data_IF_330519491320
#
_entry.id   IF_330519491320
#
_cell.length_a   1.000
_cell.length_b   1.000
_cell.length_c   1.000
_cell.angle_alpha   90.00
_cell.angle_beta   90.00
_cell.angle_gamma   90.00
#
_symmetry.space_group_name_H-M   'P 1'
#
loop_
_entity.id
_entity.type
_entity.pdbx_description
1 polymer ?
#
# COMPACT_ATOMS: atom_id res chain seq x y z
N UNK A 1 36.11 84.29 -30.41
CA UNK A 1 35.91 82.87 -30.07
C UNK A 1 35.20 82.36 -29.01
N UNK A 2 34.00 83.02 -28.53
CA UNK A 2 33.02 82.95 -28.42
C UNK A 2 31.44 81.66 -28.82
N UNK A 3 31.74 81.99 -30.30
CA UNK A 3 30.37 81.52 -30.99
C UNK A 3 30.83 79.79 -31.10
N UNK A 4 31.91 79.32 -31.44
CA UNK A 4 32.16 78.28 -32.22
C UNK A 4 31.96 77.09 -30.85
N UNK A 5 32.41 77.88 -29.49
CA UNK A 5 31.94 76.67 -28.36
C UNK A 5 30.89 76.37 -27.85
N UNK A 6 29.57 77.94 -28.30
CA UNK A 6 28.13 77.34 -28.00
C UNK A 6 27.67 76.75 -29.10
N UNK A 7 27.98 76.50 -30.32
CA UNK A 7 27.87 75.57 -31.97
C UNK A 7 28.44 73.86 -30.98
N UNK A 8 29.43 74.16 -30.46
CA UNK A 8 29.65 72.75 -29.99
C UNK A 8 28.80 72.03 -29.08
N UNK A 9 28.98 72.82 -27.77
CA UNK A 9 27.60 72.58 -26.53
C UNK A 9 26.49 72.52 -26.91
N UNK A 10 25.69 72.84 -28.19
CA UNK A 10 24.48 72.86 -28.80
C UNK A 10 24.04 71.60 -28.97
N UNK A 11 25.39 71.31 -30.21
CA UNK A 11 25.14 69.87 -30.55
C UNK A 11 25.36 68.76 -29.77
N UNK A 12 26.26 68.67 -29.18
CA UNK A 12 26.55 67.75 -27.79
C UNK A 12 25.34 67.43 -27.17
N UNK A 13 24.51 68.58 -26.32
CA UNK A 13 23.69 68.61 -25.92
C UNK A 13 22.29 67.73 -26.74
N UNK A 14 22.21 68.50 -28.09
CA UNK A 14 21.26 67.44 -29.23
C UNK A 14 21.37 65.97 -29.05
N UNK A 15 22.48 65.48 -29.44
CA UNK A 15 23.44 64.23 -28.93
C UNK A 15 22.82 63.30 -28.10
N UNK A 16 23.02 64.05 -26.78
CA UNK A 16 23.01 63.68 -25.69
C UNK A 16 21.14 63.35 -25.37
N UNK A 17 20.32 64.28 -26.06
CA UNK A 17 19.14 64.07 -25.88
C UNK A 17 18.45 62.93 -26.50
N UNK A 18 19.18 62.46 -28.05
CA UNK A 18 18.90 61.76 -28.87
C UNK A 18 19.20 60.40 -28.55
N UNK A 19 20.22 60.66 -27.34
CA UNK A 19 20.58 59.30 -26.90
C UNK A 19 19.75 59.20 -25.27
N UNK A 20 19.52 60.00 -24.76
CA UNK A 20 18.34 59.88 -23.95
C UNK A 20 17.16 59.06 -24.26
N UNK A 21 16.75 59.63 -25.21
CA UNK A 21 15.35 59.04 -25.91
C UNK A 21 15.14 57.77 -26.20
N UNK A 22 16.35 57.47 -27.09
CA UNK A 22 16.21 55.85 -27.48
C UNK A 22 16.64 55.01 -26.38
N UNK A 23 17.57 55.35 -24.99
CA UNK A 23 17.82 54.88 -24.02
C UNK A 23 16.53 54.80 -23.70
N UNK A 24 15.62 55.60 -23.39
CA UNK A 24 14.29 55.53 -22.60
C UNK A 24 12.98 54.86 -23.09
N UNK A 25 13.39 54.54 -24.28
CA UNK A 25 12.35 53.32 -25.25
C UNK A 25 12.94 51.67 -25.23
N UNK A 26 14.33 51.68 -25.22
CA UNK A 26 14.75 50.65 -25.28
C UNK A 26 13.97 50.12 -23.39
N UNK A 27 14.77 51.01 -22.83
CA UNK A 27 14.41 50.60 -21.13
C UNK A 27 12.62 50.09 -20.83
N UNK A 28 11.75 51.20 -21.92
CA UNK A 28 10.56 50.58 -21.49
C UNK A 28 10.02 49.49 -22.11
N UNK A 29 10.66 49.00 -23.40
CA UNK A 29 10.24 47.62 -23.79
C UNK A 29 10.76 46.76 -23.18
N UNK A 30 12.03 46.67 -22.81
CA UNK A 30 12.52 46.09 -21.63
C UNK A 30 11.75 45.72 -20.41
N UNK A 31 10.96 46.94 -20.20
CA UNK A 31 10.00 46.39 -18.90
C UNK A 31 8.96 45.83 -19.05
N UNK A 32 8.51 45.91 -20.26
CA UNK A 32 7.50 45.17 -20.94
C UNK A 32 7.98 43.56 -21.32
N UNK A 33 8.61 43.85 -21.99
CA UNK A 33 8.87 42.53 -22.00
C UNK A 33 9.40 41.68 -20.88
N UNK A 34 9.80 41.76 -19.91
CA UNK A 34 10.29 42.00 -18.67
C UNK A 34 9.49 41.55 -17.77
N UNK A 35 8.18 41.88 -17.69
CA UNK A 35 6.71 41.65 -17.37
C UNK A 35 6.00 41.16 -17.86
N UNK A 36 5.77 40.81 -19.11
CA UNK A 36 5.52 39.43 -20.12
C UNK A 36 5.81 37.93 -19.32
N UNK A 37 7.15 37.82 -19.34
CA UNK A 37 8.37 36.79 -18.65
C UNK A 37 7.83 36.42 -17.90
N UNK A 38 7.82 37.99 -16.60
CA UNK A 38 7.36 37.00 -14.97
C UNK A 38 5.83 36.26 -15.58
N UNK A 39 4.69 37.11 -16.14
CA UNK A 39 3.33 36.48 -16.11
C UNK A 39 3.38 34.79 -16.94
N UNK A 40 4.56 34.72 -17.99
CA UNK A 40 4.91 33.81 -18.41
C UNK A 40 5.50 32.55 -17.66
N UNK A 41 6.21 33.04 -16.77
CA UNK A 41 6.61 32.03 -15.61
C UNK A 41 6.04 31.96 -14.53
N UNK A 42 5.54 32.88 -13.92
CA UNK A 42 4.23 32.61 -12.95
C UNK A 42 2.96 31.43 -13.35
N UNK A 43 2.33 31.48 -14.56
CA UNK A 43 1.49 30.89 -15.39
C UNK A 43 2.08 29.26 -15.75
N UNK A 44 3.86 29.45 -15.83
CA UNK A 44 4.20 27.79 -16.28
C UNK A 44 4.74 27.17 -14.55
N UNK A 45 5.16 28.16 -13.75
CA UNK A 45 4.85 27.56 -12.13
C UNK A 45 3.47 26.79 -11.72
N UNK A 46 2.58 27.50 -11.83
CA UNK A 46 1.30 27.60 -11.67
C UNK A 46 0.24 25.83 -12.04
N UNK A 47 0.90 25.87 -13.74
CA UNK A 47 0.24 24.51 -14.55
C UNK A 47 1.34 23.22 -13.88
N UNK A 48 2.79 24.13 -13.44
CA UNK A 48 3.44 22.47 -12.96
C UNK A 48 3.34 22.20 -11.35
N UNK A 49 3.02 23.28 -10.65
CA UNK A 49 2.18 22.79 -9.64
C UNK A 49 0.97 21.87 -9.55
N UNK A 50 0.17 22.40 -10.58
CA UNK A 50 -1.49 21.57 -10.54
C UNK A 50 -0.82 20.29 -11.16
N UNK A 51 -0.05 20.23 -12.04
CA UNK A 51 0.51 19.11 -12.76
C UNK A 51 0.68 17.91 -11.84
N UNK A 52 1.49 18.50 -10.95
CA UNK A 52 2.62 17.88 -10.01
C UNK A 52 1.51 17.71 -8.55
N UNK A 53 0.57 18.04 -8.61
CA UNK A 53 -0.62 17.79 -7.74
C UNK A 53 -1.61 16.62 -8.57
N UNK A 54 -2.02 16.91 -9.90
CA UNK A 54 -2.53 15.40 -10.33
C UNK A 54 -1.86 14.41 -9.96
N UNK A 55 -0.78 14.65 -10.56
CA UNK A 55 0.25 13.30 -10.61
C UNK A 55 0.01 12.73 -8.94
N UNK A 56 0.32 13.29 -8.28
CA UNK A 56 0.31 13.18 -6.65
C UNK A 56 -1.30 11.84 -6.51
N UNK A 57 -2.31 12.95 -6.79
CA UNK A 57 -3.62 12.04 -6.84
C UNK A 57 -3.81 10.55 -7.55
N UNK A 58 -3.02 10.79 -8.99
CA UNK A 58 -3.15 9.45 -9.88
C UNK A 58 -1.96 8.57 -8.87
N UNK A 59 -0.96 9.18 -8.32
CA UNK A 59 -0.24 7.58 -7.73
C UNK A 59 -0.90 7.37 -6.70
N UNK A 60 -1.32 7.88 -5.62
CA UNK A 60 -2.07 7.57 -5.00
C UNK A 60 -3.81 6.74 -4.80
N UNK A 61 -4.14 6.83 -6.09
CA UNK A 61 -5.34 5.97 -6.98
C UNK A 61 -4.88 4.65 -7.31
N UNK A 62 -3.50 4.72 -7.89
CA UNK A 62 -3.04 3.25 -8.22
C UNK A 62 -2.11 2.62 -7.14
N UNK A 63 -1.77 3.37 -6.13
CA UNK A 63 -1.29 3.06 -4.89
C UNK A 63 -2.34 1.61 -3.94
N UNK A 64 -4.02 2.39 -4.21
CA UNK A 64 -4.57 2.06 -3.95
C UNK A 64 -5.11 1.21 -4.32
N UNK A 65 -5.55 0.86 -5.59
CA UNK A 65 -5.55 -0.08 -6.41
C UNK A 65 -4.73 -1.10 -6.26
N UNK A 66 -3.43 -1.16 -6.47
CA UNK A 66 -2.49 -2.14 -6.14
C UNK A 66 -2.66 -3.27 -4.63
N UNK A 67 -2.88 -1.94 -3.51
CA UNK A 67 -2.86 -2.61 -2.09
C UNK A 67 -4.27 -3.31 -2.43
N UNK A 68 -5.58 -2.91 -2.92
CA UNK A 68 -6.61 -3.81 -3.11
C UNK A 68 -6.23 -5.16 -4.00
N UNK A 69 -5.47 -5.11 -5.11
CA UNK A 69 -5.26 -6.23 -6.32
C UNK A 69 -4.81 -7.55 -4.92
N UNK A 70 -4.01 -6.68 -4.30
CA UNK A 70 -3.11 -7.76 -3.25
C UNK A 70 -3.90 -8.27 -1.90
N UNK A 71 -5.19 -8.35 -1.65
CA UNK A 71 -5.91 -8.39 -1.05
C UNK A 71 -6.48 -9.74 -1.34
N UNK A 72 -6.05 -10.26 0.28
CA UNK A 72 -6.48 -12.02 0.39
C UNK A 72 -7.56 -12.11 0.24
N UNK A 73 -7.88 -13.16 -0.71
CA UNK A 73 -9.77 -13.50 -1.31
C UNK A 73 -10.38 -14.64 -0.43
N UNK A 74 -11.55 -14.56 0.03
CA UNK A 74 -12.48 -15.31 1.09
C UNK A 74 -12.20 -16.69 0.47
N UNK A 75 -12.04 -17.30 -0.94
CA UNK A 75 -11.93 -18.23 -1.78
C UNK A 75 -10.85 -18.81 -1.75
N UNK A 76 -10.04 -18.55 -1.22
CA UNK A 76 -8.63 -19.04 -0.59
C UNK A 76 -8.87 -20.18 0.30
N UNK A 77 -9.82 -19.59 1.53
CA UNK A 77 -10.06 -20.62 2.74
C UNK A 77 -11.05 -21.59 2.41
N UNK A 78 -11.17 -22.62 3.21
CA UNK A 78 -12.08 -23.55 3.74
C UNK A 78 -11.72 -24.48 4.97
N UNK A 79 -13.16 -24.74 5.45
CA UNK A 79 -12.71 -25.40 6.75
C UNK A 79 -12.59 -27.52 5.77
N UNK A 80 -12.02 -27.53 6.50
CA UNK A 80 -11.53 -29.26 6.36
C UNK A 80 -11.63 -30.17 8.18
N UNK A 81 -12.68 -31.12 7.63
CA UNK A 81 -12.64 -31.85 9.01
C UNK A 81 -11.32 -32.92 8.83
N UNK A 82 -10.90 -33.58 9.75
CA UNK A 82 -9.54 -34.53 9.66
C UNK A 82 -10.08 -35.39 10.90
N UNK A 83 -9.93 -36.36 10.99
CA UNK A 83 -10.49 -37.47 12.28
C UNK A 83 -9.44 -37.70 12.75
N UNK A 84 -8.70 -37.14 14.40
CA UNK A 84 -7.67 -37.94 14.91
C UNK A 84 -8.01 -39.26 15.43
N UNK A 85 -6.79 -40.02 14.86
CA UNK A 85 -6.89 -41.40 14.86
C UNK A 85 -6.65 -41.83 16.01
N UNK A 86 -5.88 -41.30 16.82
CA UNK A 86 -5.58 -40.98 18.54
C UNK A 86 -7.03 -41.17 19.10
N UNK A 87 -7.79 -40.16 19.00
CA UNK A 87 -8.78 -39.89 20.01
C UNK A 87 -10.47 -40.13 19.36
N UNK A 88 -10.20 -40.34 18.40
CA UNK A 88 -11.56 -40.47 17.24
C UNK A 88 -12.34 -39.95 17.09
N UNK A 89 -12.24 -38.37 17.28
CA UNK A 89 -12.25 -37.21 17.42
C UNK A 89 -12.63 -36.42 16.24
N UNK A 90 -13.18 -35.31 15.26
CA UNK A 90 -13.35 -34.99 14.14
C UNK A 90 -12.04 -33.36 14.78
N UNK A 91 -11.23 -33.06 14.21
CA UNK A 91 -10.66 -31.99 14.35
C UNK A 91 -11.27 -30.79 13.33
N UNK A 92 -11.20 -30.03 13.27
CA UNK A 92 -11.51 -28.63 12.18
C UNK A 92 -10.46 -27.73 12.11
N UNK A 93 -10.00 -27.86 10.89
CA UNK A 93 -9.08 -26.99 10.44
C UNK A 93 -9.69 -26.25 9.64
N UNK A 94 -8.77 -25.05 9.42
CA UNK A 94 -9.37 -23.60 8.84
C UNK A 94 -7.38 -24.11 7.51
N UNK A 95 -7.82 -24.26 6.36
CA UNK A 95 -7.21 -24.56 5.60
C UNK A 95 -7.29 -23.11 5.03
N UNK A 96 -5.96 -22.60 4.39
CA UNK A 96 -5.85 -21.61 3.05
C UNK A 96 -5.29 -22.03 2.38
N UNK A 97 -5.50 -21.28 1.45
CA UNK A 97 -4.08 -21.75 -0.27
C UNK A 97 -3.92 -19.82 -0.91
N UNK A 98 -3.02 -19.15 -0.57
CA UNK A 98 -2.90 -17.96 -0.99
C UNK A 98 -2.13 -18.11 -2.70
N UNK A 99 -2.37 -16.88 -3.05
CA UNK A 99 -2.37 -16.70 -4.61
C UNK A 99 -0.55 -16.47 -4.55
N UNK A 100 -0.05 -15.52 -3.27
CA UNK A 100 1.14 -15.08 -3.10
C UNK A 100 1.44 -15.41 -1.26
N UNK A 101 2.62 -15.63 -1.21
CA UNK A 101 3.22 -15.57 0.09
C UNK A 101 2.72 -14.95 0.85
N UNK A 102 2.09 -15.28 2.12
CA UNK A 102 1.90 -14.38 3.35
C UNK A 102 2.31 -14.07 4.83
N UNK A 103 2.51 -13.50 5.40
CA UNK A 103 2.48 -13.91 6.85
C UNK A 103 1.30 -13.29 7.27
N UNK A 104 0.56 -14.29 8.55
CA UNK A 104 -0.93 -14.79 8.90
C UNK A 104 -0.43 -14.86 10.42
N UNK A 105 -1.28 -14.12 11.34
CA UNK A 105 -1.87 -14.19 12.37
C UNK A 105 -3.23 -14.47 12.38
N UNK A 106 -3.47 -15.27 13.33
CA UNK A 106 -5.16 -16.02 13.19
C UNK A 106 -5.42 -15.86 14.50
N UNK A 107 -7.13 -15.36 14.98
CA UNK A 107 -7.80 -15.35 15.99
C UNK A 107 -8.81 -15.95 15.74
N UNK A 108 -9.07 -17.02 17.07
CA UNK A 108 -10.75 -17.49 16.99
C UNK A 108 -11.57 -16.20 17.68
N UNK A 109 -12.70 -16.09 17.53
CA UNK A 109 -13.35 -15.39 18.27
C UNK A 109 -14.72 -15.88 18.63
N UNK A 110 -14.76 -16.18 19.91
CA UNK A 110 -15.50 -16.51 20.81
C UNK A 110 -17.05 -15.82 20.70
N UNK A 111 -18.34 -16.61 21.18
CA UNK A 111 -19.41 -16.32 21.00
C UNK A 111 -19.67 -15.23 22.21
N UNK A 112 -18.67 -15.50 23.39
CA UNK A 112 -18.76 -14.40 24.51
C UNK A 112 -18.26 -13.02 24.52
N UNK A 113 -17.66 -12.52 23.00
CA UNK A 113 -16.84 -11.63 22.44
C UNK A 113 -15.52 -11.46 22.91
N UNK A 114 -14.84 -13.07 23.15
CA UNK A 114 -13.29 -13.16 23.32
C UNK A 114 -12.77 -13.43 22.30
N UNK A 115 -11.46 -13.50 22.90
CA UNK A 115 -10.43 -13.48 21.61
C UNK A 115 -9.43 -14.54 21.95
N UNK A 116 -9.29 -15.58 21.29
CA UNK A 116 -7.97 -16.45 21.06
C UNK A 116 -7.13 -17.00 20.49
N UNK A 117 -5.70 -16.52 20.89
CA UNK A 117 -4.77 -16.76 19.34
C UNK A 117 -4.97 -18.41 18.85
N UNK A 118 -5.26 -18.24 17.56
CA UNK A 118 -4.94 -19.54 16.64
C UNK A 118 -3.34 -20.13 16.48
N UNK A 119 -2.89 -21.26 17.19
CA UNK A 119 -1.89 -21.80 16.66
C UNK A 119 -1.75 -22.22 14.93
N UNK A 120 -1.62 -21.86 14.10
CA UNK A 120 -1.03 -22.49 12.61
C UNK A 120 -0.48 -23.56 13.32
N UNK A 121 -0.48 -24.65 12.31
CA UNK A 121 0.35 -26.01 12.47
C UNK A 121 1.47 -26.21 12.29
N UNK A 122 2.41 -25.00 11.31
CA UNK A 122 3.64 -25.56 11.05
C UNK A 122 4.28 -24.05 11.21
N UNK A 123 3.97 -23.05 10.34
CA UNK A 123 4.21 -21.68 9.99
C UNK A 123 3.20 -20.47 10.02
N UNK A 124 3.85 -19.11 10.63
CA UNK A 124 2.52 -17.95 10.30
C UNK A 124 2.95 -17.82 8.92
N UNK A 125 4.24 -18.14 8.19
CA UNK A 125 4.27 -17.84 6.86
C UNK A 125 3.60 -18.33 6.14
N UNK A 126 2.93 -18.46 4.95
CA UNK A 126 2.41 -19.53 3.80
C UNK A 126 2.51 -19.09 2.80
N UNK A 127 3.35 -19.59 1.90
CA UNK A 127 4.08 -19.73 0.10
C UNK A 127 3.20 -19.94 -0.59
N UNK A 128 2.92 -18.66 -0.88
CA UNK A 128 2.11 -19.07 -2.10
C UNK A 128 1.62 -20.17 -3.21
N UNK A 129 0.72 -20.35 -3.15
CA UNK A 129 -0.06 -21.58 -4.34
C UNK A 129 0.13 -23.04 -3.10
N UNK A 130 0.70 -23.05 -2.07
CA UNK A 130 0.91 -24.08 -0.69
C UNK A 130 -0.07 -24.15 0.28
N UNK A 131 -0.48 -25.20 0.28
CA UNK A 131 -1.77 -25.26 1.94
C UNK A 131 -1.01 -24.91 3.01
N UNK A 132 -1.60 -23.75 3.61
CA UNK A 132 -1.46 -23.48 4.92
C UNK A 132 -2.59 -24.18 6.00
N UNK A 133 -2.22 -24.73 6.99
CA UNK A 133 -3.02 -25.33 8.03
C UNK A 133 -3.38 -24.54 9.37
N UNK A 134 -4.15 -24.06 9.77
CA UNK A 134 -4.83 -23.28 11.16
C UNK A 134 -5.83 -24.12 11.86
N UNK A 135 -5.43 -24.60 12.75
CA UNK A 135 -6.37 -25.24 14.49
C UNK A 135 -7.35 -24.70 14.61
N UNK A 136 -8.48 -24.62 14.20
CA UNK A 136 -9.78 -24.31 14.62
C UNK A 136 -10.72 -24.87 16.08
N UNK A 137 -10.49 -25.97 16.15
CA UNK A 137 -11.40 -26.57 17.57
C UNK A 137 -11.37 -28.70 17.03
N UNK A 138 -12.18 -29.27 18.09
CA UNK A 138 -12.59 -30.66 17.88
C UNK A 138 -14.19 -31.14 17.94
N UNK A 139 -14.65 -31.64 17.60
CA UNK A 139 -15.66 -32.46 17.50
C UNK A 139 -15.71 -33.91 17.96
N UNK A 140 -16.84 -34.48 18.77
CA UNK A 140 -17.54 -33.51 19.70
C UNK A 140 -16.49 -33.11 20.80
N UNK A 141 -16.99 -31.81 21.25
CA UNK A 141 -15.86 -31.13 22.20
C UNK A 141 -16.33 -29.37 22.16
N UNK A 142 -15.37 -29.03 22.67
CA UNK A 142 -15.70 -27.52 23.45
C UNK A 142 -16.24 -26.42 21.97
N UNK A 143 -17.38 -25.64 22.80
CA UNK A 143 -18.12 -24.32 21.92
C UNK A 143 -17.19 -23.86 20.72
N UNK A 144 -17.17 -24.22 19.17
CA UNK A 144 -16.74 -23.85 17.89
C UNK A 144 -16.46 -22.21 18.24
N UNK A 145 -15.58 -22.02 17.95
CA UNK A 145 -15.61 -20.12 17.57
C UNK A 145 -16.96 -20.06 16.97
N UNK A 146 -17.47 -18.54 16.87
CA UNK A 146 -17.86 -18.23 16.21
C UNK A 146 -17.82 -17.68 14.81
N UNK A 147 -16.30 -17.13 14.76
CA UNK A 147 -15.54 -16.63 13.58
C UNK A 147 -14.10 -16.90 13.50
N UNK A 148 -13.64 -17.10 12.58
CA UNK A 148 -11.79 -16.61 12.31
C UNK A 148 -11.64 -15.77 11.97
N UNK A 149 -11.34 -15.06 12.78
CA UNK A 149 -9.73 -13.71 12.22
C UNK A 149 -8.54 -13.76 11.91
N UNK A 150 -8.48 -13.64 10.24
CA UNK A 150 -6.91 -13.74 9.79
C UNK A 150 -6.67 -12.49 9.31
N UNK A 151 -5.50 -12.20 10.04
CA UNK A 151 -4.50 -10.96 10.01
C UNK A 151 -3.51 -11.07 8.63
N UNK A 152 -3.62 -10.52 7.53
CA UNK A 152 -2.59 -11.13 6.51
C UNK A 152 -1.13 -9.46 6.68
N UNK A 153 0.01 -10.12 6.03
CA UNK A 153 0.87 -8.90 6.00
C UNK A 153 1.20 -9.31 4.79
N UNK A 154 2.64 -8.55 4.34
CA UNK A 154 3.45 -9.12 3.36
C UNK A 154 4.65 -9.61 4.02
N UNK A 155 4.89 -11.18 3.63
CA UNK A 155 6.19 -11.81 4.38
C UNK A 155 7.95 -10.69 4.58
N UNK A 156 8.04 -11.32 5.53
CA UNK A 156 9.37 -10.96 6.12
C UNK A 156 10.18 -10.79 5.08
N UNK A 157 11.48 -9.65 5.03
CA UNK A 157 12.32 -9.94 4.20
C UNK A 157 13.57 -11.46 4.66
N UNK A 158 13.29 -12.45 3.94
CA UNK A 158 14.05 -13.63 4.18
C UNK A 158 13.07 -14.44 4.62
N UNK A 159 12.30 -14.66 4.53
CA UNK A 159 11.25 -15.63 4.97
C UNK A 159 11.27 -16.73 3.56
N UNK A 160 10.71 -17.80 3.80
CA UNK A 160 10.14 -19.34 2.77
C UNK A 160 9.00 -18.50 2.05
N UNK A 161 9.41 -18.62 0.48
CA UNK A 161 8.59 -18.56 -0.25
C UNK A 161 8.47 -17.06 -1.38
N UNK A 162 7.87 -16.98 -1.94
CA UNK A 162 7.80 -15.79 -3.07
C UNK A 162 8.15 -14.21 -2.01
N UNK A 163 8.94 -13.18 -2.22
CA UNK A 163 9.25 -12.35 -1.74
C UNK A 163 8.56 -11.04 -2.63
N UNK A 164 7.60 -10.50 -1.39
CA UNK A 164 7.01 -8.94 -2.30
C UNK A 164 6.93 -8.05 -1.31
N UNK A 165 6.57 -6.87 -1.23
CA UNK A 165 5.96 -5.34 -0.50
C UNK A 165 4.97 -5.04 -1.06
N UNK A 166 4.40 -4.68 -0.13
CA UNK A 166 2.57 -3.59 -0.53
C UNK A 166 3.79 -2.07 -0.39
N UNK A 167 3.03 -1.27 -1.18
CA UNK A 167 3.90 0.12 -1.25
C UNK A 167 2.88 1.32 -0.85
N UNK A 168 1.59 0.62 -0.12
CA UNK A 168 0.83 1.75 0.54
C UNK A 168 1.22 2.47 1.51
N UNK A 169 2.02 1.70 2.36
CA UNK A 169 2.55 2.51 3.78
C UNK A 169 1.89 1.90 5.02
N UNK A 170 1.07 1.24 4.71
CA UNK A 170 0.53 0.69 5.68
C UNK A 170 1.70 -0.62 6.72
N UNK A 171 1.38 -0.79 7.39
CA UNK A 171 2.07 -1.54 8.58
C UNK A 171 2.72 -2.64 8.04
N UNK A 172 4.17 -2.63 8.02
CA UNK A 172 4.97 -3.83 7.67
C UNK A 172 4.53 -4.55 9.34
N UNK A 173 4.83 -5.51 9.47
CA UNK A 173 5.34 -6.50 10.86
C UNK A 173 5.97 -5.73 11.41
N UNK A 174 5.16 -5.29 12.44
CA UNK A 174 6.31 -4.63 13.64
C UNK A 174 5.14 -4.17 14.78
N UNK A 175 4.34 -2.75 14.49
CA UNK A 175 3.80 -1.71 14.90
C UNK A 175 2.50 -1.76 15.67
N UNK A 176 1.81 -2.29 14.89
CA UNK A 176 0.47 -2.32 15.05
C UNK A 176 -0.15 -4.31 14.86
N UNK A 177 0.21 -5.48 15.34
CA UNK A 177 0.16 -6.90 14.91
C UNK A 177 -1.53 -6.70 15.11
N UNK A 178 -2.79 -6.02 15.87
CA UNK A 178 -3.30 -5.62 16.50
C UNK A 178 -4.61 -4.76 15.01
N UNK A 179 -4.01 -4.84 13.83
CA UNK A 179 -4.86 -4.15 12.82
C UNK A 179 -4.60 -5.10 11.98
N UNK A 180 -3.44 -5.67 11.25
CA UNK A 180 -3.71 -6.43 10.26
C UNK A 180 -3.10 -5.39 9.20
N UNK A 181 -2.37 -5.82 8.16
CA UNK A 181 -2.33 -5.17 6.72
C UNK A 181 -3.28 -5.21 5.72
N UNK A 182 -4.25 -6.73 5.87
CA UNK A 182 -5.30 -6.85 5.20
C UNK A 182 -5.96 -7.81 6.71
N UNK A 183 -7.29 -7.62 6.98
CA UNK A 183 -8.40 -8.46 7.68
C UNK A 183 -9.09 -9.37 6.77
N UNK A 184 -9.25 -10.91 6.90
CA UNK A 184 -10.29 -11.40 6.09
C UNK A 184 -11.00 -12.07 8.28
N UNK A 185 -12.09 -12.14 7.98
CA UNK A 185 -13.56 -12.59 9.05
C UNK A 185 -14.11 -13.95 8.10
N UNK A 186 -13.97 -14.95 9.20
CA UNK A 186 -14.56 -15.90 8.28
C UNK A 186 -15.44 -16.69 9.39
N UNK A 187 -16.59 -16.86 9.37
CA UNK A 187 -17.98 -17.57 10.10
C UNK A 187 -17.20 -19.23 10.11
N UNK A 188 -17.51 -19.54 10.94
CA UNK A 188 -17.31 -20.90 11.12
C UNK A 188 -18.66 -21.56 11.23
N UNK A 189 -18.97 -22.44 10.47
CA UNK A 189 -19.53 -23.23 9.84
C UNK A 189 -19.33 -24.94 9.97
N UNK A 190 -19.80 -25.73 10.85
CA UNK A 190 -19.21 -26.70 11.63
C UNK A 190 -20.25 -28.36 10.24
N UNK A 191 -21.05 -27.59 9.64
CA UNK A 191 -22.18 -27.99 8.69
C UNK A 191 -21.16 -28.02 6.91
N UNK A 192 -20.37 -27.09 7.17
CA UNK A 192 -20.14 -26.78 5.52
C UNK A 192 -18.60 -27.39 5.76
N UNK A 193 -17.90 -27.85 6.34
CA UNK A 193 -16.54 -28.34 6.38
C UNK A 193 -16.45 -29.82 5.55
N UNK A 194 -15.78 -29.75 4.41
CA UNK A 194 -15.80 -31.05 3.85
C UNK A 194 -14.97 -31.87 4.56
N UNK A 195 -15.26 -33.52 4.66
CA UNK A 195 -14.63 -34.52 4.96
C UNK A 195 -13.41 -35.11 4.17
N UNK A 196 -11.88 -34.97 4.71
CA UNK A 196 -11.15 -35.23 4.54
C UNK A 196 -10.72 -36.45 5.05
N UNK A 197 -10.78 -37.61 4.20
CA UNK A 197 -10.12 -39.15 4.62
C UNK A 197 -8.79 -39.15 4.84
N UNK A 198 -7.79 -38.30 5.38
CA UNK A 198 -6.55 -38.68 5.71
C UNK A 198 -6.02 -39.68 5.29
N UNK A 199 -5.41 -39.65 4.55
CA UNK A 199 -4.16 -40.73 4.08
C UNK A 199 -2.95 -40.45 5.16
N UNK A 200 -2.99 -41.09 6.07
CA UNK A 200 -1.68 -40.86 7.05
C UNK A 200 -0.87 -40.42 6.57
N UNK A 201 -0.53 -39.04 6.92
CA UNK A 201 0.86 -37.75 6.66
C UNK A 201 1.02 -38.67 8.42
N UNK A 202 2.53 -39.23 8.48
CA UNK A 202 3.25 -39.45 9.90
C UNK A 202 3.24 -37.96 10.60
N UNK A 203 2.76 -37.87 11.78
CA UNK A 203 3.31 -36.72 12.48
C UNK A 203 4.71 -36.97 12.44
N UNK A 204 5.42 -35.32 12.55
CA UNK A 204 6.32 -35.02 12.54
C UNK A 204 7.26 -35.65 13.74
N UNK A 205 8.47 -36.86 14.59
CA UNK A 205 8.50 -37.23 15.11
C UNK A 205 9.97 -35.89 15.58
N UNK A 206 9.75 -36.08 16.91
CA UNK A 206 10.32 -35.06 17.53
C UNK A 206 11.88 -34.92 17.75
#
# INVERSE_FOLDING_TARGET
>A
MTTGLAIAATLISLAALIVAIRTASFNRRSADAAEGSQHAADRAADAAKRSAEAADLVAQIELGRDHRDLAPQPEWVRFVKVQNQRTGRDNIFLTLTPARTYLTHTDLLLDSGGRAPASPVRSNVIPGGTEGRIYVGELPGIKLPEEVEIRFFPPPQGSEGEPWTCACGEPLIGDHHDRGHWVLRIKVDPGCASTQSGEGGDPPSR
#
